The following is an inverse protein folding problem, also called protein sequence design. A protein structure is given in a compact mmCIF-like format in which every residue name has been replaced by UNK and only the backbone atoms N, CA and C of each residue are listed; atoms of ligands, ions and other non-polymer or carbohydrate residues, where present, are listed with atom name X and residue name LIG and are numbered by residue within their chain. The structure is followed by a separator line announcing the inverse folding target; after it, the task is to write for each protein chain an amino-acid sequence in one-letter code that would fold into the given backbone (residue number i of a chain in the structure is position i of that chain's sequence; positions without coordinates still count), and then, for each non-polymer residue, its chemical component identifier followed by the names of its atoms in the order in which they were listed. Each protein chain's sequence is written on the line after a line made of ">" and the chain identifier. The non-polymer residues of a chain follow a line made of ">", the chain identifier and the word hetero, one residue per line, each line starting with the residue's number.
data_IF_331253759559
#
_entry.id   IF_331253759559
#
_cell.length_a   1.000
_cell.length_b   1.000
_cell.length_c   1.000
_cell.angle_alpha   90.00
_cell.angle_beta   90.00
_cell.angle_gamma   90.00
#
_symmetry.space_group_name_H-M   'P 1'
#
loop_
_entity.id
_entity.type
_entity.pdbx_description
1 polymer ?
#
# COMPACT_ATOMS: atom_id res chain seq x y z
N UNK A 1 29.56 22.23 20.37
CA UNK A 1 27.91 22.25 20.27
C UNK A 1 27.82 21.43 19.53
N UNK A 2 26.71 19.88 19.71
CA UNK A 2 26.62 19.22 19.05
C UNK A 2 25.30 19.77 18.09
N UNK A 3 25.06 20.33 17.19
CA UNK A 3 23.77 20.40 16.04
C UNK A 3 23.43 18.45 15.84
N UNK A 4 22.07 17.80 16.53
CA UNK A 4 21.35 17.40 15.68
C UNK A 4 20.03 17.69 16.80
N UNK A 5 18.86 17.99 16.33
CA UNK A 5 17.90 16.90 16.12
C UNK A 5 16.66 17.34 15.14
N UNK A 6 16.82 18.25 14.40
CA UNK A 6 15.88 18.74 13.29
C UNK A 6 15.09 17.95 12.20
N UNK A 7 15.89 16.27 12.19
CA UNK A 7 15.45 15.62 11.43
C UNK A 7 14.79 14.59 11.90
N UNK A 8 14.64 13.77 13.06
CA UNK A 8 14.01 13.40 14.28
C UNK A 8 12.68 13.64 14.25
N UNK A 9 13.13 15.26 15.01
CA UNK A 9 11.82 16.06 15.05
C UNK A 9 10.55 15.96 14.31
N UNK A 10 11.06 16.04 12.79
CA UNK A 10 10.26 16.13 11.64
C UNK A 10 9.74 14.70 11.21
N UNK A 11 10.37 13.80 11.62
CA UNK A 11 9.91 12.94 11.19
C UNK A 11 8.83 12.27 12.17
N UNK A 12 9.21 12.23 13.50
CA UNK A 12 7.59 12.21 14.55
C UNK A 12 7.05 12.84 14.12
N UNK A 13 6.78 13.79 13.72
CA UNK A 13 5.65 14.94 13.65
C UNK A 13 5.44 14.31 12.63
N UNK A 14 5.67 14.15 11.31
CA UNK A 14 5.20 13.23 9.73
C UNK A 14 4.43 12.49 10.08
N UNK A 15 5.08 11.20 11.05
CA UNK A 15 4.30 10.11 11.65
C UNK A 15 3.13 9.82 12.28
N UNK A 16 3.20 11.44 12.90
CA UNK A 16 1.83 11.76 14.79
C UNK A 16 0.73 12.15 12.92
N UNK A 17 1.00 12.97 12.24
CA UNK A 17 0.28 13.40 10.72
C UNK A 17 -0.26 12.24 10.23
N UNK A 18 0.69 11.79 9.86
CA UNK A 18 -0.27 10.09 8.90
C UNK A 18 -1.05 9.33 9.83
N UNK A 19 -0.99 8.66 11.11
CA UNK A 19 -1.49 8.31 12.22
C UNK A 19 -2.71 8.65 12.18
N UNK A 20 -2.79 10.16 12.77
CA UNK A 20 -3.78 11.16 12.99
C UNK A 20 -5.15 10.99 11.87
N UNK A 21 -4.41 11.14 10.51
CA UNK A 21 -5.08 11.44 9.09
C UNK A 21 -5.60 9.83 8.91
N UNK A 22 -5.04 8.63 9.08
CA UNK A 22 -5.60 7.65 9.00
C UNK A 22 -6.69 7.20 9.92
N UNK A 23 -6.40 7.81 11.41
CA UNK A 23 -7.17 7.74 12.62
C UNK A 23 -8.36 7.94 12.28
N UNK A 24 -8.08 9.36 11.76
CA UNK A 24 -9.94 9.90 11.37
C UNK A 24 -10.30 9.70 10.07
N UNK A 25 -9.25 8.88 8.71
CA UNK A 25 -10.10 8.25 7.93
C UNK A 25 -10.82 7.41 8.52
N UNK A 26 -10.66 6.43 9.23
CA UNK A 26 -10.99 5.31 9.96
C UNK A 26 -12.46 5.49 10.84
N UNK A 27 -12.91 6.71 11.41
CA UNK A 27 -13.69 7.10 12.46
C UNK A 27 -14.75 7.68 11.14
N UNK A 28 -13.91 8.48 10.64
CA UNK A 28 -15.12 8.76 8.92
C UNK A 28 -15.97 7.68 8.26
N UNK A 29 -15.16 6.86 7.83
CA UNK A 29 -16.01 6.20 7.24
C UNK A 29 -16.35 4.84 8.14
N UNK A 30 -16.33 4.82 9.43
CA UNK A 30 -17.08 3.85 9.91
C UNK A 30 -18.70 4.58 10.45
N UNK A 31 -18.23 5.58 10.65
CA UNK A 31 -19.68 6.24 10.21
C UNK A 31 -20.49 6.96 9.43
N UNK A 32 -19.27 7.42 8.09
CA UNK A 32 -20.59 7.48 7.06
C UNK A 32 -19.75 6.33 6.11
N UNK A 33 -20.40 5.31 5.65
CA UNK A 33 -19.51 4.48 5.09
C UNK A 33 -19.17 4.45 3.44
N UNK A 34 -20.04 5.38 2.81
CA UNK A 34 -19.78 5.87 1.78
C UNK A 34 -20.31 6.96 1.90
N UNK A 35 -19.18 7.58 1.35
CA UNK A 35 -19.00 8.94 0.66
C UNK A 35 -19.42 9.69 -0.45
N UNK A 36 -19.45 10.71 -0.84
CA UNK A 36 -20.39 11.27 -2.44
C UNK A 36 -19.41 11.67 -2.98
N UNK A 37 -17.86 11.68 -2.59
CA UNK A 37 -16.42 12.00 -3.20
C UNK A 37 -15.82 10.84 -3.82
N UNK A 38 -16.03 9.65 -3.01
CA UNK A 38 -15.54 8.21 -3.29
C UNK A 38 -16.01 8.04 -4.02
N UNK A 39 -17.61 8.22 -4.68
CA UNK A 39 -18.06 7.75 -5.45
C UNK A 39 -18.63 8.12 -6.77
N UNK A 40 -17.76 9.59 -6.52
CA UNK A 40 -17.34 10.46 -7.64
C UNK A 40 -15.94 10.25 -7.98
N UNK A 41 -15.27 10.36 -6.99
CA UNK A 41 -13.73 9.89 -7.41
C UNK A 41 -13.93 8.79 -8.73
N UNK A 42 -14.43 7.71 -8.06
CA UNK A 42 -14.33 5.90 -8.58
C UNK A 42 -14.95 6.50 -10.18
N UNK A 43 -16.26 6.80 -10.05
CA UNK A 43 -16.75 6.98 -11.84
C UNK A 43 -16.06 8.07 -12.48
N UNK A 44 -15.19 9.32 -11.83
CA UNK A 44 -14.32 9.65 -12.79
C UNK A 44 -13.13 8.93 -13.14
N UNK A 45 -12.82 7.83 -12.41
CA UNK A 45 -11.69 6.92 -12.76
C UNK A 45 -12.30 5.71 -13.85
N UNK A 46 -13.72 5.36 -13.87
CA UNK A 46 -14.33 3.96 -14.41
C UNK A 46 -14.03 4.80 -15.60
N UNK A 47 -14.84 6.23 -15.91
CA UNK A 47 -15.60 7.18 -17.39
C UNK A 47 -13.67 7.15 -17.76
N UNK A 48 -12.69 6.85 -17.71
CA UNK A 48 -11.47 6.74 -18.42
C UNK A 48 -11.47 5.41 -19.36
N UNK A 49 -12.33 4.58 -20.26
CA UNK A 49 -12.18 3.58 -20.65
C UNK A 49 -11.01 3.59 -21.89
N UNK A 50 -10.12 2.91 -21.48
CA UNK A 50 -9.20 2.79 -21.91
C UNK A 50 -8.87 1.18 -21.87
N UNK A 51 -8.51 -0.14 -22.82
CA UNK A 51 -8.36 -1.59 -22.63
C UNK A 51 -6.85 -1.22 -21.76
N UNK A 52 -5.80 -0.70 -22.10
CA UNK A 52 -4.58 -0.32 -21.38
C UNK A 52 -4.29 -0.18 -20.12
N UNK A 53 -5.05 0.59 -19.71
CA UNK A 53 -5.30 1.11 -18.33
C UNK A 53 -5.75 -0.22 -17.43
N UNK A 54 -7.08 -0.79 -18.31
CA UNK A 54 -7.96 -2.11 -17.15
C UNK A 54 -6.80 -3.36 -17.40
N UNK A 55 -5.54 -3.04 -18.32
CA UNK A 55 -4.73 -4.27 -18.58
C UNK A 55 -3.37 -4.01 -17.35
N UNK A 56 -3.02 -2.53 -17.23
CA UNK A 56 -2.28 -2.16 -16.14
C UNK A 56 -2.59 -2.05 -14.93
N UNK A 57 -3.88 -1.60 -14.52
CA UNK A 57 -4.51 -1.92 -12.74
C UNK A 57 -4.82 -3.59 -12.77
N UNK A 58 -4.59 -4.19 -13.61
CA UNK A 58 -5.10 -5.71 -13.68
C UNK A 58 -3.85 -6.39 -12.99
N UNK A 59 -2.68 -5.75 -13.69
CA UNK A 59 -1.16 -6.12 -13.54
C UNK A 59 -0.41 -5.84 -12.48
N UNK A 60 -0.86 -4.49 -11.93
CA UNK A 60 -0.51 -4.13 -10.66
C UNK A 60 -1.25 -4.46 -9.43
N UNK A 61 -2.55 -4.81 -9.79
CA UNK A 61 -3.61 -6.04 -8.44
C UNK A 61 -2.67 -7.17 -8.36
N UNK A 62 -2.29 -8.05 -9.10
CA UNK A 62 -1.58 -9.22 -8.69
C UNK A 62 -0.58 -8.67 -7.92
N UNK A 63 0.27 -7.64 -7.85
CA UNK A 63 1.20 -7.71 -6.47
C UNK A 63 0.56 -7.76 -5.27
N UNK A 64 -0.29 -6.91 -5.24
CA UNK A 64 -1.11 -6.79 -4.07
C UNK A 64 -2.30 -8.22 -3.55
N UNK A 65 -2.62 -8.80 -4.71
CA UNK A 65 -3.37 -10.03 -4.10
C UNK A 65 -3.49 -11.04 -4.05
N UNK A 66 -3.41 -11.73 -3.18
CA UNK A 66 -3.05 -13.19 -2.24
C UNK A 66 -3.70 -14.18 -3.21
N UNK A 67 -3.14 -15.08 -3.65
CA UNK A 67 -1.95 -15.83 -2.93
C UNK A 67 -0.22 -15.10 -3.78
N UNK A 68 -0.65 -14.56 -4.55
CA UNK A 68 0.40 -14.13 -5.64
C UNK A 68 1.31 -13.32 -4.65
N UNK A 69 0.61 -12.41 -4.10
CA UNK A 69 1.53 -11.19 -3.47
C UNK A 69 2.43 -11.69 -2.59
N UNK A 70 2.11 -12.81 -1.46
CA UNK A 70 2.19 -13.90 -0.70
C UNK A 70 3.85 -14.22 -1.19
N UNK A 71 3.33 -14.82 -2.18
CA UNK A 71 4.58 -15.61 -2.68
C UNK A 71 5.47 -14.69 -3.34
N UNK A 72 4.84 -13.70 -4.18
CA UNK A 72 5.99 -12.26 -4.70
C UNK A 72 6.89 -11.96 -3.72
N UNK A 73 6.31 -11.58 -2.30
CA UNK A 73 6.72 -10.95 -1.11
C UNK A 73 7.84 -12.07 -0.83
N UNK A 74 7.22 -12.79 -0.36
CA UNK A 74 8.25 -14.25 0.30
C UNK A 74 9.65 -14.61 -1.02
N UNK A 75 9.53 -14.28 -2.11
CA UNK A 75 10.78 -14.61 -2.87
C UNK A 75 11.37 -13.41 -3.00
N UNK A 76 11.25 -12.40 -2.70
CA UNK A 76 12.14 -11.12 -2.69
C UNK A 76 12.53 -11.12 -0.97
N UNK A 77 12.47 -10.96 -0.26
CA UNK A 77 12.68 -11.68 0.90
C UNK A 77 13.86 -12.71 1.14
N UNK A 78 13.16 -13.74 0.88
CA UNK A 78 14.51 -14.61 0.19
C UNK A 78 15.35 -14.24 -0.42
N UNK A 79 15.41 -13.40 -1.73
CA UNK A 79 16.68 -12.75 -2.51
C UNK A 79 17.17 -11.65 -1.56
N UNK A 80 16.84 -11.37 -1.09
CA UNK A 80 17.23 -10.56 0.18
C UNK A 80 18.02 -11.87 0.80
N UNK A 81 17.99 -12.08 1.54
CA UNK A 81 18.36 -12.94 2.52
C UNK A 81 19.85 -13.73 2.05
N UNK A 82 19.53 -14.11 1.01
CA UNK A 82 20.75 -14.64 0.22
C UNK A 82 21.62 -14.10 -0.23
N UNK A 83 21.22 -12.11 -0.44
CA UNK A 83 22.56 -11.24 -0.16
C UNK A 83 23.12 -11.08 0.96
N UNK A 84 23.12 -11.70 2.03
CA UNK A 84 23.24 -11.67 3.53
C UNK A 84 23.17 -10.23 3.82
N UNK A 85 22.15 -9.57 3.63
CA UNK A 85 21.66 -8.50 4.10
C UNK A 85 21.03 -8.81 5.35
N UNK A 86 21.20 -8.98 6.69
CA UNK A 86 21.06 -9.32 7.83
C UNK A 86 19.78 -8.49 8.85
N UNK A 87 19.52 -7.32 7.74
CA UNK A 87 18.75 -6.47 8.57
C UNK A 87 17.32 -6.46 7.76
N UNK A 88 18.34 -6.00 6.09
CA UNK A 88 17.03 -5.72 5.03
C UNK A 88 15.80 -6.67 5.13
N UNK A 89 16.28 -7.98 4.82
CA UNK A 89 15.58 -9.52 4.86
C UNK A 89 14.19 -9.40 5.94
N UNK A 90 14.58 -9.62 6.88
CA UNK A 90 13.60 -9.13 8.07
C UNK A 90 12.84 -8.32 7.84
N UNK A 91 13.50 -6.70 8.04
CA UNK A 91 12.69 -5.79 7.86
C UNK A 91 11.38 -5.97 6.90
N UNK A 92 11.61 -6.38 5.87
CA UNK A 92 10.81 -6.44 4.71
C UNK A 92 9.82 -7.39 5.16
N UNK A 93 9.93 -8.73 5.48
CA UNK A 93 9.17 -9.67 6.24
C UNK A 93 7.83 -9.36 7.27
N UNK A 94 8.92 -8.33 7.72
CA UNK A 94 7.87 -7.52 8.82
C UNK A 94 7.24 -7.02 8.78
N UNK A 95 7.42 -5.74 7.64
CA UNK A 95 6.68 -4.74 6.16
C UNK A 95 5.49 -5.91 6.26
N UNK A 96 5.53 -6.72 5.27
CA UNK A 96 4.54 -7.20 4.93
C UNK A 96 3.44 -8.04 5.93
N UNK A 97 4.14 -8.51 7.03
CA UNK A 97 3.40 -9.37 7.88
C UNK A 97 2.68 -8.45 8.71
N UNK A 98 3.39 -7.22 9.23
CA UNK A 98 2.61 -6.18 10.00
C UNK A 98 1.80 -5.34 9.45
N UNK A 99 2.04 -5.11 7.87
CA UNK A 99 0.79 -4.94 7.24
C UNK A 99 -0.57 -5.74 7.25
N UNK A 100 -0.17 -7.02 6.94
CA UNK A 100 -1.43 -8.03 6.79
C UNK A 100 -1.98 -8.32 8.19
N UNK A 101 -1.42 -8.06 9.39
CA UNK A 101 -1.67 -7.98 10.42
C UNK A 101 -2.90 -6.45 11.10
N UNK A 102 -2.44 -5.79 10.48
CA UNK A 102 -2.93 -4.07 10.78
C UNK A 102 -4.25 -4.41 10.03
N UNK A 103 -3.70 -5.04 8.86
CA UNK A 103 -5.03 -5.08 7.98
C UNK A 103 -6.27 -6.01 8.73
N UNK A 104 -6.24 -7.50 9.29
CA UNK A 104 -6.78 -7.74 10.17
C UNK A 104 -7.59 -6.61 11.32
N UNK A 105 -6.64 -6.36 11.97
CA UNK A 105 -7.16 -5.52 13.13
C UNK A 105 -7.87 -4.52 13.02
N UNK A 106 -7.40 -3.62 12.32
CA UNK A 106 -8.53 -2.40 11.06
C UNK A 106 -9.74 -3.31 10.93
N UNK A 107 -9.66 -4.16 9.57
CA UNK A 107 -10.54 -4.58 9.53
C UNK A 107 -12.20 -5.15 10.22
N UNK A 108 -11.74 -5.97 11.71
CA UNK A 108 -12.37 -6.41 12.78
C UNK A 108 -13.28 -5.40 13.32
N UNK A 109 -12.88 -3.66 13.16
CA UNK A 109 -13.30 -2.72 13.95
C UNK A 109 -14.13 -2.08 13.37
N UNK A 110 -13.76 -1.87 12.06
CA UNK A 110 -14.05 -0.38 10.77
C UNK A 110 -15.28 -1.01 10.22
N UNK A 111 -15.50 -2.38 9.23
CA UNK A 111 -16.68 -3.03 9.17
C UNK A 111 -17.28 -2.41 7.89
N UNK A 112 -16.54 -1.45 7.50
CA UNK A 112 -16.82 -0.62 6.15
C UNK A 112 -17.70 -1.50 4.92
N UNK A 113 -19.15 -1.46 4.63
CA UNK A 113 -19.35 -2.25 3.42
C UNK A 113 -18.36 -1.66 1.87
N UNK A 114 -18.46 -1.96 0.87
CA UNK A 114 -18.20 -2.21 -0.58
C UNK A 114 -19.12 -1.60 -1.26
N UNK A 115 -18.66 -0.59 -2.15
CA UNK A 115 -19.98 0.03 -2.68
C UNK A 115 -20.46 -1.13 -3.44
N UNK A 116 -21.79 -0.63 -4.21
CA UNK A 116 -22.82 -1.94 -5.10
C UNK A 116 -22.96 -1.40 -6.04
N UNK A 117 -23.08 -2.44 -7.13
CA UNK A 117 -22.81 -1.99 -8.23
C UNK A 117 -24.39 -0.87 -9.37
N UNK A 118 -25.29 -0.99 -7.97
CA UNK A 118 -25.81 0.82 -8.44
C UNK A 118 -25.14 1.71 -8.38
N UNK A 119 -24.15 2.00 -7.57
CA UNK A 119 -23.29 2.84 -7.73
C UNK A 119 -21.83 2.67 -8.35
N UNK A 120 -21.28 1.87 -9.24
CA UNK A 120 -20.24 1.92 -9.56
C UNK A 120 -20.15 0.58 -10.20
N UNK A 121 -18.90 0.62 -11.36
CA UNK A 121 -18.62 -0.62 -11.78
C UNK A 121 -17.78 -1.50 -11.06
N UNK A 122 -18.40 -2.82 -11.10
CA UNK A 122 -17.23 -3.94 -9.37
C UNK A 122 -17.20 -4.80 -10.19
N UNK A 123 -15.42 -4.78 -10.73
CA UNK A 123 -14.45 -6.12 -10.71
C UNK A 123 -14.55 -7.37 -10.47
N UNK A 124 -14.81 -7.94 -9.23
CA UNK A 124 -14.44 -8.91 -7.97
C UNK A 124 -15.82 -8.47 -7.17
N UNK A 125 -16.50 -9.17 -6.38
CA UNK A 125 -16.90 -9.71 -5.49
C UNK A 125 -16.22 -10.13 -4.05
N UNK A 126 -15.36 -9.40 -3.46
CA UNK A 126 -14.75 -9.22 -2.54
C UNK A 126 -15.73 -9.75 -0.99
N UNK A 127 -15.59 -10.71 -0.13
CA UNK A 127 -16.23 -10.88 1.15
C UNK A 127 -15.41 -10.27 2.45
N UNK A 128 -15.00 -9.45 2.51
CA UNK A 128 -14.37 -8.41 3.11
C UNK A 128 -14.46 -6.92 3.13
N UNK A 129 -14.57 -5.83 4.07
CA UNK A 129 -14.93 -5.11 4.12
C UNK A 129 -13.81 -4.03 2.62
N UNK A 130 -14.50 -2.42 2.77
CA UNK A 130 -13.43 -1.99 1.63
C UNK A 130 -12.15 -1.06 2.63
N UNK A 131 -12.49 -0.92 3.82
CA UNK A 131 -11.41 -0.11 4.82
C UNK A 131 -10.78 -1.28 5.79
N UNK A 132 -9.63 -0.57 5.26
CA UNK A 132 -8.60 -0.16 4.75
C UNK A 132 -8.45 -1.55 3.28
N UNK A 133 -8.13 -0.82 2.41
CA UNK A 133 -8.01 -1.65 1.48
C UNK A 133 -6.24 -2.44 1.97
N UNK A 134 -6.54 -4.02 1.91
CA UNK A 134 -5.29 -4.42 2.25
C UNK A 134 -4.47 -4.34 1.13
N UNK A 135 -4.29 -4.53 -0.33
CA UNK A 135 -3.79 -4.36 -1.23
C UNK A 135 -2.82 -3.30 -1.15
N UNK A 136 -3.71 -2.67 -1.00
CA UNK A 136 -2.84 -0.96 -1.11
C UNK A 136 -1.84 -0.58 -0.22
N UNK A 137 -2.75 -1.36 0.95
CA UNK A 137 -1.85 -1.48 2.55
C UNK A 137 -0.22 -2.36 2.24
N UNK A 138 -0.89 -3.28 2.04
CA UNK A 138 0.53 -4.37 1.69
C UNK A 138 1.57 -3.87 0.72
N UNK A 139 1.16 -3.27 -0.49
CA UNK A 139 2.11 -2.62 -1.10
C UNK A 139 2.83 -1.91 -0.97
N UNK A 140 1.90 -0.87 -0.01
CA UNK A 140 2.65 0.59 0.51
C UNK A 140 3.58 0.48 1.42
N UNK A 141 3.38 -0.60 2.09
CA UNK A 141 4.33 -1.43 3.57
C UNK A 141 5.40 -1.95 2.53
N UNK A 142 5.10 -2.65 1.74
CA UNK A 142 6.64 -3.92 1.85
C UNK A 142 7.23 -3.14 0.13
N UNK A 143 6.44 -2.45 -0.94
CA UNK A 143 7.17 -1.75 -2.09
C UNK A 143 8.01 -0.57 -1.06
N UNK A 144 7.28 0.16 -0.09
CA UNK A 144 7.87 1.46 -0.03
C UNK A 144 8.76 1.01 1.11
N UNK A 145 8.93 0.39 1.57
CA UNK A 145 9.97 -0.28 2.06
C UNK A 145 11.22 -0.51 1.27
N UNK A 146 11.01 -1.41 0.29
CA UNK A 146 11.89 -1.97 -0.85
C UNK A 146 12.68 -0.13 -1.20
N UNK A 147 11.67 0.84 -1.51
CA UNK A 147 11.88 1.96 -2.05
C UNK A 147 13.20 2.38 -1.09
N UNK A 148 13.15 2.09 -0.07
CA UNK A 148 13.92 2.82 0.92
C UNK A 148 15.62 2.17 0.80
N UNK A 149 15.05 0.34 0.75
CA UNK A 149 16.23 0.01 0.49
C UNK A 149 17.39 -0.27 -0.88
N UNK A 150 16.19 0.58 -1.67
CA UNK A 150 16.91 0.43 -3.24
C UNK A 150 18.12 1.62 -3.14
N UNK A 151 17.54 2.71 -2.17
CA UNK A 151 18.77 3.74 -2.18
C UNK A 151 19.61 3.36 -1.95
N UNK A 152 20.65 2.26 -1.41
CA UNK A 152 21.64 1.81 -1.27
C UNK A 152 22.25 1.01 -2.36
N UNK A 153 21.67 1.41 -3.30
CA UNK A 153 21.90 0.86 -4.93
C UNK A 153 22.90 1.76 -5.32
N UNK A 154 24.55 1.00 -5.04
CA UNK A 154 25.30 2.18 -6.12
C UNK A 154 25.78 2.53 -7.42
N UNK A 155 24.64 1.26 -7.96
CA UNK A 155 24.96 2.06 -9.84
C UNK A 155 23.07 2.82 -10.20
N UNK A 156 23.35 4.14 -10.25
CA UNK A 156 22.80 5.81 -10.10
C UNK A 156 21.26 5.28 -10.79
N UNK A 157 21.80 4.77 -12.09
CA UNK A 157 20.59 4.38 -12.80
C UNK A 157 19.91 3.25 -12.76
N UNK A 158 20.29 2.04 -11.63
CA UNK A 158 19.61 1.23 -11.94
C UNK A 158 18.79 1.69 -10.48
N UNK A 159 19.18 2.28 -9.02
CA UNK A 159 18.78 2.69 -8.07
C UNK A 159 17.20 3.54 -8.46
N UNK A 160 17.66 4.43 -9.75
CA UNK A 160 16.48 5.72 -10.06
C UNK A 160 15.54 4.39 -10.47
N UNK A 161 15.29 3.37 -11.30
CA UNK A 161 14.34 2.53 -11.46
C UNK A 161 13.74 1.68 -10.85
N UNK A 162 14.48 1.03 -9.88
CA UNK A 162 14.11 0.48 -8.68
C UNK A 162 13.22 1.77 -7.31
N UNK A 163 13.96 2.62 -6.83
CA UNK A 163 13.28 3.32 -6.32
C UNK A 163 11.86 3.71 -6.94
N UNK A 164 12.00 4.39 -8.10
CA UNK A 164 10.73 4.81 -9.13
C UNK A 164 9.48 3.39 -9.08
N UNK A 165 9.74 2.60 -9.86
CA UNK A 165 9.30 1.23 -9.64
C UNK A 165 8.83 0.98 -8.63
N UNK A 166 9.20 1.03 -7.20
CA UNK A 166 8.98 0.40 -6.01
C UNK A 166 7.54 1.36 -5.07
N UNK A 167 7.89 2.82 -5.71
CA UNK A 167 7.26 4.27 -5.13
C UNK A 167 6.04 4.07 -6.07
N UNK A 168 6.39 3.44 -7.19
CA UNK A 168 4.45 3.53 -8.26
C UNK A 168 3.94 2.35 -7.75
N UNK A 169 3.99 1.39 -7.48
CA UNK A 169 3.27 0.16 -7.66
C UNK A 169 2.08 0.40 -6.51
N UNK A 170 2.45 1.24 -5.00
CA UNK A 170 1.19 1.73 -4.64
C UNK A 170 -0.02 1.84 -5.00
N UNK A 171 0.27 3.28 -6.35
CA UNK A 171 -0.51 4.08 -6.40
C UNK A 171 -1.71 3.57 -7.57
N UNK A 172 -0.99 2.40 -8.31
CA UNK A 172 -1.84 1.90 -8.87
C UNK A 172 -2.70 0.50 -8.58
N UNK A 173 -2.19 0.19 -7.03
CA UNK A 173 -3.51 -0.97 -6.52
C UNK A 173 -4.40 -0.21 -5.54
N UNK A 174 -5.62 -0.27 -5.91
CA UNK A 174 -6.93 0.09 -5.38
C UNK A 174 -7.92 -0.98 -5.38
#
# INVERSE_FOLDING_TARGET
>A
MVQQPRTETSFFSGLLVLIGGFVLLAVLVSVRPILTVDVQIERAVQSMRAPWLDAVAFGLSFLGFPPWSIVIDALIVLAIAITGQWWAAPSAGFGAAGSAALWFAVLAVVHRPRPTPDLVYVAARIGYGSFPSGHALNTLAFYGFLAVLAVQIERVWLRRIVVMVCALIPLGVG
#
